data_IF_076635653399
#
_entry.id   IF_076635653399
#
_cell.length_a   1.000
_cell.length_b   1.000
_cell.length_c   1.000
_cell.angle_alpha   90.00
_cell.angle_beta   90.00
_cell.angle_gamma   90.00
#
_symmetry.space_group_name_H-M   'P 1'
#
loop_
_entity.id
_entity.type
_entity.pdbx_description
1 polymer ?
#
# COMPACT_ATOMS: atom_id res chain seq x y z
N UNK A 1 1.09 -9.75 24.95
CA UNK A 1 -0.02 -8.86 24.25
C UNK A 1 -0.58 -8.23 24.80
N UNK A 2 -1.93 -8.77 25.55
CA UNK A 2 -3.03 -7.77 26.42
C UNK A 2 -2.16 -5.97 26.65
N UNK A 3 -1.38 -6.13 27.23
CA UNK A 3 -0.59 -5.01 27.21
C UNK A 3 0.39 -4.04 26.44
N UNK A 4 0.06 -4.30 25.05
CA UNK A 4 0.64 -3.94 23.93
C UNK A 4 -0.61 -3.23 23.43
N UNK A 5 -1.44 -4.12 23.68
CA UNK A 5 -3.04 -3.58 22.71
C UNK A 5 -3.58 -2.97 23.36
N UNK A 6 -3.44 -2.39 24.85
CA UNK A 6 -3.96 -1.52 26.07
C UNK A 6 -2.93 0.03 25.33
N UNK A 7 -1.83 -0.01 25.40
CA UNK A 7 -0.90 0.68 24.63
C UNK A 7 -1.13 1.09 23.53
N UNK A 8 -1.72 0.34 22.25
CA UNK A 8 -2.09 0.80 20.99
C UNK A 8 -3.31 1.95 21.53
N UNK A 9 -4.14 1.29 22.30
CA UNK A 9 -6.02 1.77 21.93
C UNK A 9 -5.71 3.47 22.86
N UNK A 10 -4.62 3.23 24.29
CA UNK A 10 -4.99 4.61 24.47
C UNK A 10 -4.05 5.45 24.06
N UNK A 11 -2.49 5.52 22.88
CA UNK A 11 -2.43 6.20 22.26
C UNK A 11 -3.78 6.43 20.51
N UNK A 12 -4.35 6.07 20.50
CA UNK A 12 -5.19 6.29 19.36
C UNK A 12 -6.13 7.26 19.98
N UNK A 13 -6.30 7.11 20.98
CA UNK A 13 -7.82 8.00 21.88
C UNK A 13 -6.81 9.41 22.15
N UNK A 14 -5.74 9.46 22.98
CA UNK A 14 -5.43 10.38 22.87
C UNK A 14 -4.53 11.39 21.34
N UNK A 15 -4.35 10.39 20.45
CA UNK A 15 -4.06 11.00 19.13
C UNK A 15 -5.71 11.71 18.72
N UNK A 16 -6.88 10.83 18.67
CA UNK A 16 -8.40 11.48 18.04
C UNK A 16 -8.56 12.90 18.74
N UNK A 17 -8.08 12.69 20.12
CA UNK A 17 -8.53 14.07 21.25
C UNK A 17 -7.94 15.07 20.14
N UNK A 18 -6.41 15.16 20.37
CA UNK A 18 -5.83 16.13 20.02
C UNK A 18 -6.28 15.81 18.46
N UNK A 19 -6.11 16.11 17.75
CA UNK A 19 -6.37 15.72 16.23
C UNK A 19 -7.91 16.31 16.33
N UNK A 20 -9.37 16.04 16.77
CA UNK A 20 -10.59 16.50 16.99
C UNK A 20 -10.04 18.21 17.31
N UNK A 21 -9.03 17.98 18.20
CA UNK A 21 -9.86 19.34 19.10
C UNK A 21 -9.19 20.55 18.16
N UNK A 22 -7.81 20.16 17.49
CA UNK A 22 -7.11 21.08 16.18
C UNK A 22 -7.83 21.35 14.84
N UNK A 23 -8.69 20.06 14.82
CA UNK A 23 -9.47 20.39 13.74
C UNK A 23 -10.71 21.14 13.87
N UNK A 24 -11.73 21.85 15.31
CA UNK A 24 -12.35 22.22 15.10
C UNK A 24 -12.21 24.22 15.42
N UNK A 25 -10.68 23.98 15.67
CA UNK A 25 -10.78 25.45 15.95
C UNK A 25 -10.14 26.39 14.35
N UNK A 26 -9.17 27.65 14.50
CA UNK A 26 -9.32 28.65 13.92
C UNK A 26 -8.25 28.35 12.72
N UNK A 27 -8.15 29.84 11.93
CA UNK A 27 -6.64 29.54 10.91
C UNK A 27 -5.61 28.92 11.30
N UNK A 28 -5.06 29.47 12.40
CA UNK A 28 -3.96 29.10 13.56
C UNK A 28 -3.32 27.55 14.03
N UNK A 29 -4.44 27.22 14.24
CA UNK A 29 -4.99 25.65 14.48
C UNK A 29 -4.51 24.73 13.24
N UNK A 30 -4.76 25.22 12.07
CA UNK A 30 -4.59 24.55 11.04
C UNK A 30 -2.47 24.24 11.18
N UNK A 31 -2.01 25.29 11.44
CA UNK A 31 -0.42 25.40 10.94
C UNK A 31 -0.25 24.16 12.58
N UNK A 32 -0.93 24.18 13.50
CA UNK A 32 -0.66 23.18 14.30
C UNK A 32 -1.04 22.11 14.50
N UNK A 33 -2.24 21.89 13.17
CA UNK A 33 -2.71 20.18 13.29
C UNK A 33 -1.89 19.57 11.96
N UNK A 34 -1.25 20.54 11.08
CA UNK A 34 -0.15 20.22 10.48
C UNK A 34 1.28 19.92 10.74
N UNK A 35 1.93 20.39 11.95
CA UNK A 35 2.69 20.23 13.08
C UNK A 35 2.39 19.22 13.54
N UNK A 36 1.62 18.71 14.03
CA UNK A 36 1.29 17.78 14.78
C UNK A 36 1.35 15.90 13.34
N UNK A 37 0.87 16.09 12.38
CA UNK A 37 0.85 15.24 11.40
C UNK A 37 1.54 15.10 10.95
N UNK A 38 2.82 15.96 10.78
CA UNK A 38 4.37 15.65 10.47
C UNK A 38 4.64 14.75 11.28
N UNK A 39 4.20 14.30 12.90
CA UNK A 39 5.11 13.39 13.65
C UNK A 39 4.06 12.20 13.95
N UNK A 40 3.13 11.89 13.11
CA UNK A 40 2.11 10.97 13.40
C UNK A 40 2.37 10.24 12.64
N UNK A 41 2.62 8.89 11.93
CA UNK A 41 2.54 7.92 11.23
C UNK A 41 1.31 7.65 10.70
N UNK A 42 0.96 7.98 9.23
CA UNK A 42 -0.38 8.00 8.36
C UNK A 42 -1.08 6.85 8.87
N UNK A 43 -0.39 5.78 9.25
CA UNK A 43 -1.16 4.60 9.53
C UNK A 43 -2.36 4.89 11.10
N UNK A 44 -1.56 5.38 11.71
CA UNK A 44 -2.07 5.60 12.99
C UNK A 44 -3.39 7.08 12.71
N UNK A 45 -3.03 7.54 11.82
CA UNK A 45 -3.65 8.30 11.57
C UNK A 45 -4.89 7.78 10.89
N UNK A 46 -4.92 6.81 10.00
CA UNK A 46 -6.08 6.09 9.46
C UNK A 46 -6.82 5.43 10.22
N UNK A 47 -6.39 5.09 11.40
CA UNK A 47 -7.01 4.58 12.55
C UNK A 47 -7.74 5.47 13.16
N UNK A 48 -7.74 6.63 13.46
CA UNK A 48 -8.31 7.72 14.28
C UNK A 48 -9.28 7.89 13.16
N UNK A 49 -9.57 8.17 11.86
CA UNK A 49 -10.06 8.87 10.57
C UNK A 49 -11.76 7.97 10.82
N UNK A 50 -11.21 6.46 11.00
CA UNK A 50 -12.52 5.53 11.42
C UNK A 50 -13.56 6.25 12.46
N UNK A 51 -13.03 6.44 13.25
CA UNK A 51 -14.04 6.95 14.42
C UNK A 51 -14.41 8.26 14.41
N UNK A 52 -14.21 9.05 12.92
CA UNK A 52 -14.48 10.38 13.07
C UNK A 52 -16.02 10.35 12.41
N UNK A 53 -16.59 12.04 11.98
CA UNK A 53 -17.53 11.83 11.04
C UNK A 53 -16.60 12.59 10.08
N UNK A 54 -17.59 12.94 9.03
CA UNK A 54 -16.78 12.96 7.76
C UNK A 54 -16.74 14.13 7.39
N UNK A 55 -16.54 15.31 7.97
CA UNK A 55 -16.54 16.50 8.09
C UNK A 55 -14.71 16.82 9.19
N UNK A 56 -15.17 16.36 9.87
CA UNK A 56 -13.95 15.82 10.83
C UNK A 56 -12.78 15.43 10.00
N UNK A 57 -13.19 14.15 9.21
CA UNK A 57 -11.88 12.96 8.50
C UNK A 57 -11.46 14.07 7.21
N UNK A 58 -12.44 14.96 6.73
CA UNK A 58 -11.55 15.61 5.36
C UNK A 58 -10.68 16.96 5.93
N UNK A 59 -11.52 17.50 6.74
CA UNK A 59 -10.22 18.24 7.46
C UNK A 59 -9.02 17.84 7.71
N UNK A 60 -8.87 16.67 8.86
CA UNK A 60 -7.80 16.27 9.22
C UNK A 60 -6.93 15.25 7.70
N UNK A 61 -7.61 14.68 7.01
CA UNK A 61 -7.49 14.13 5.64
C UNK A 61 -6.43 15.40 4.88
N UNK A 62 -6.98 16.66 4.24
CA UNK A 62 -6.73 17.41 3.50
C UNK A 62 -5.35 18.14 4.06
N UNK A 63 -5.07 18.23 5.76
CA UNK A 63 -4.15 19.23 5.99
C UNK A 63 -2.65 17.85 6.57
N UNK A 64 -3.02 16.79 6.06
CA UNK A 64 -1.61 15.75 5.82
C UNK A 64 -0.74 16.52 5.19
N UNK A 65 0.76 15.96 5.18
CA UNK A 65 1.84 17.05 5.17
C UNK A 65 2.11 16.42 3.56
N UNK A 66 1.98 15.51 2.67
CA UNK A 66 2.26 15.70 1.56
C UNK A 66 1.48 14.24 0.65
N UNK A 67 1.23 14.40 -0.46
CA UNK A 67 0.43 13.05 -1.50
C UNK A 67 0.08 11.53 -0.83
N UNK A 68 2.01 11.48 -0.52
CA UNK A 68 2.35 10.27 -0.10
C UNK A 68 1.90 9.57 0.96
N UNK A 69 1.39 10.78 1.93
CA UNK A 69 0.71 10.33 3.47
C UNK A 69 -0.73 10.74 3.17
N UNK A 70 -1.05 10.88 2.42
CA UNK A 70 -2.77 10.67 2.06
C UNK A 70 -2.81 9.64 1.24
N UNK A 71 -2.33 9.07 0.76
CA UNK A 71 -1.93 7.79 -0.03
C UNK A 71 -2.02 6.57 0.96
N UNK A 72 -0.73 6.63 1.47
CA UNK A 72 -0.79 5.69 3.30
C UNK A 72 -2.19 5.22 3.41
N UNK A 73 -2.96 6.80 3.86
CA UNK A 73 -4.00 7.14 4.87
C UNK A 73 -5.25 6.68 4.23
N UNK A 74 -5.02 6.48 2.99
CA UNK A 74 -6.53 5.80 2.28
C UNK A 74 -6.07 4.18 2.09
N UNK A 75 -4.97 3.64 1.46
CA UNK A 75 -4.44 2.30 1.93
C UNK A 75 -5.22 1.84 3.08
N UNK A 76 -4.65 2.50 4.31
CA UNK A 76 -5.07 1.80 5.50
C UNK A 76 -6.74 1.74 5.84
N UNK A 77 -6.94 2.55 5.51
CA UNK A 77 -8.88 3.33 5.92
C UNK A 77 -9.50 2.19 5.34
N UNK A 78 -10.59 1.55 6.11
CA UNK A 78 -12.40 0.81 5.59
C UNK A 78 -12.39 1.59 3.86
N UNK A 79 -13.11 0.94 3.72
CA UNK A 79 -13.65 1.09 2.11
C UNK A 79 -14.91 2.18 1.89
N UNK A 80 -15.45 2.33 3.26
CA UNK A 80 -16.27 3.41 3.49
C UNK A 80 -15.94 4.68 3.76
N UNK A 81 -14.73 4.68 4.79
CA UNK A 81 -13.94 6.19 4.74
C UNK A 81 -13.41 6.26 3.52
N UNK A 82 -12.96 5.49 2.94
CA UNK A 82 -11.71 6.06 1.56
C UNK A 82 -12.97 6.49 0.76
N UNK A 83 -14.15 5.43 0.60
CA UNK A 83 -14.93 6.84 -0.50
C UNK A 83 -15.29 7.71 0.11
N UNK A 84 -16.04 8.24 1.13
CA UNK A 84 -16.08 9.32 1.84
C UNK A 84 -15.14 10.50 1.41
N UNK A 85 -13.60 10.12 2.08
CA UNK A 85 -12.39 11.06 1.32
C UNK A 85 -12.59 11.72 0.20
N UNK A 86 -12.01 10.60 -0.98
CA UNK A 86 -12.11 10.37 -2.07
C UNK A 86 -13.75 11.81 -2.54
N UNK A 87 -14.57 11.65 -2.07
CA UNK A 87 -15.80 12.44 -2.33
C UNK A 87 -15.66 13.52 -1.97
N UNK A 88 -15.02 13.74 -0.70
CA UNK A 88 -14.72 15.41 -0.68
C UNK A 88 -13.57 15.70 -0.89
N UNK A 89 -12.51 15.47 -2.27
CA UNK A 89 -11.78 15.72 -2.77
C UNK A 89 -12.51 16.65 -4.12
N UNK A 90 -11.42 17.38 -4.59
CA UNK A 90 -11.82 17.85 -6.27
C UNK A 90 -10.88 16.82 -7.12
N UNK A 91 -11.43 16.73 -8.36
CA UNK A 91 -11.05 15.91 -9.18
C UNK A 91 -9.51 15.53 -9.29
N UNK A 92 -8.80 16.86 -9.43
CA UNK A 92 -7.41 16.98 -9.36
C UNK A 92 -6.37 16.51 -7.81
N UNK A 93 -6.97 16.96 -6.69
CA UNK A 93 -6.55 15.95 -5.56
C UNK A 93 -6.57 14.89 -5.65
N UNK A 94 -7.92 13.87 -5.54
CA UNK A 94 -8.31 12.67 -6.39
C UNK A 94 -7.09 12.04 -7.09
N UNK A 95 -6.86 12.95 -8.37
CA UNK A 95 -6.02 12.24 -8.86
C UNK A 95 -4.76 11.93 -8.76
N UNK A 96 -4.03 12.89 -7.99
CA UNK A 96 -2.69 13.23 -7.84
C UNK A 96 -2.83 11.95 -6.09
N UNK A 97 -3.34 11.65 -5.75
CA UNK A 97 -3.47 10.90 -4.19
C UNK A 97 -3.98 9.30 -4.48
N UNK A 98 -4.68 9.37 -5.79
CA UNK A 98 -4.84 7.80 -6.02
C UNK A 98 -3.83 7.15 -7.15
N UNK A 99 -2.86 8.05 -7.72
CA UNK A 99 -1.87 7.84 -8.84
C UNK A 99 -0.68 7.72 -7.56
N UNK A 100 -0.57 7.84 -6.27
CA UNK A 100 0.38 7.64 -5.41
C UNK A 100 0.04 6.54 -4.78
N UNK A 101 -1.11 5.61 -5.02
CA UNK A 101 -1.44 4.23 -4.07
C UNK A 101 -0.41 2.96 -4.66
N UNK A 102 -0.44 1.43 -4.29
CA UNK A 102 0.10 0.86 -4.64
C UNK A 102 -0.87 0.36 -5.78
N UNK A 103 -0.32 -0.13 -7.06
CA UNK A 103 -1.54 -0.55 -7.89
C UNK A 103 -2.48 -1.15 -7.71
N UNK A 104 -2.45 -1.87 -6.71
CA UNK A 104 -3.98 -3.39 -6.00
C UNK A 104 -5.00 -1.96 -5.41
N UNK A 105 -4.47 -1.01 -4.21
CA UNK A 105 -4.90 -0.64 -3.71
C UNK A 105 -5.52 1.01 -4.53
N UNK A 106 -4.78 1.33 -5.85
CA UNK A 106 -5.35 1.95 -6.90
C UNK A 106 -6.40 1.57 -7.76
N UNK A 107 -6.46 -0.08 -8.00
CA UNK A 107 -7.46 -0.71 -8.42
C UNK A 107 -8.81 -0.46 -8.05
N UNK A 108 -9.03 -0.43 -6.42
CA UNK A 108 -9.97 -0.83 -5.69
C UNK A 108 -10.55 0.47 -5.55
N UNK A 109 -9.51 2.04 -5.62
CA UNK A 109 -10.06 3.45 -5.50
C UNK A 109 -10.83 3.57 -7.06
N UNK A 110 -10.64 3.12 -7.75
CA UNK A 110 -10.80 2.93 -9.20
C UNK A 110 -12.60 3.10 -8.91
N UNK A 111 -12.81 1.67 -8.51
CA UNK A 111 -13.59 1.00 -8.80
C UNK A 111 -15.04 1.92 -8.15
N UNK A 112 -14.92 2.70 -7.23
CA UNK A 112 -16.02 3.92 -6.76
C UNK A 112 -16.27 5.11 -8.19
N UNK A 113 -15.48 5.05 -8.67
CA UNK A 113 -15.35 6.91 -9.60
C UNK A 113 -15.94 6.45 -10.97
N UNK A 114 -16.49 7.72 -11.43
CA UNK A 114 -16.98 7.86 -12.60
C UNK A 114 -15.80 6.79 -13.67
N UNK A 115 -16.27 6.39 -15.03
CA UNK A 115 -15.35 6.04 -15.95
C UNK A 115 -14.45 6.85 -16.54
N UNK A 116 -15.05 8.04 -17.05
CA UNK A 116 -14.43 8.97 -17.40
C UNK A 116 -13.19 9.91 -16.67
N UNK A 117 -13.22 9.53 -15.62
CA UNK A 117 -12.19 9.67 -14.11
C UNK A 117 -11.20 8.61 -14.18
N UNK A 118 -11.69 7.46 -14.09
CA UNK A 118 -10.65 6.25 -13.82
C UNK A 118 -9.63 6.29 -15.25
N UNK A 119 -10.52 6.51 -16.69
CA UNK A 119 -9.97 6.82 -18.00
C UNK A 119 -8.84 7.85 -17.80
N UNK A 120 -9.26 9.07 -17.16
CA UNK A 120 -7.93 10.19 -16.92
C UNK A 120 -6.57 9.55 -16.12
N UNK A 121 -7.19 9.14 -14.96
CA UNK A 121 -5.78 8.48 -14.09
C UNK A 121 -5.09 7.79 -14.35
N UNK A 122 -5.58 6.92 -14.92
CA UNK A 122 -4.77 5.44 -15.52
C UNK A 122 -4.03 6.31 -16.79
N UNK A 123 -4.35 7.33 -17.51
CA UNK A 123 -3.30 7.86 -18.61
C UNK A 123 -2.81 8.73 -18.14
N UNK A 124 -2.95 9.39 -16.70
CA UNK A 124 -1.55 9.92 -16.21
C UNK A 124 -0.68 9.17 -15.43
N UNK A 125 -0.65 7.57 -15.07
CA UNK A 125 0.14 6.83 -14.83
C UNK A 125 1.12 6.27 -15.55
N UNK A 126 2.07 5.96 -15.00
CA UNK A 126 3.11 5.58 -16.01
C UNK A 126 2.96 4.47 -16.53
N UNK A 127 3.57 4.06 -17.90
CA UNK A 127 2.81 2.87 -18.79
C UNK A 127 3.24 1.45 -18.24
N UNK A 128 4.07 1.35 -17.28
CA UNK A 128 4.31 -0.23 -16.53
C UNK A 128 2.85 -0.42 -15.53
N UNK A 129 3.12 0.81 -14.70
CA UNK A 129 1.61 0.66 -13.42
C UNK A 129 0.11 1.09 -14.52
N UNK A 130 0.29 1.59 -15.63
CA UNK A 130 -1.18 1.57 -16.36
C UNK A 130 -1.44 0.50 -16.74
N UNK A 131 -0.94 -0.49 -17.32
CA UNK A 131 -0.49 -2.06 -17.41
C UNK A 131 -0.48 -2.78 -16.74
N UNK A 132 -0.35 -2.70 -15.52
CA UNK A 132 -0.79 -3.63 -14.29
C UNK A 132 -2.02 -3.22 -13.31
N UNK A 133 -2.49 -2.49 -13.70
CA UNK A 133 -4.02 -1.72 -13.29
C UNK A 133 -4.83 -2.41 -14.88
N UNK A 134 -4.64 -2.33 -15.87
CA UNK A 134 -5.30 -2.92 -16.73
C UNK A 134 -5.11 -4.28 -16.97
N UNK A 135 -4.34 -5.22 -16.32
CA UNK A 135 -4.31 -6.50 -16.18
C UNK A 135 -5.25 -6.93 -14.33
N UNK A 136 -4.81 -6.26 -13.54
CA UNK A 136 -5.49 -6.78 -12.51
C UNK A 136 -6.79 -6.23 -12.69
N UNK A 137 -7.61 -5.47 -13.18
CA UNK A 137 -8.86 -4.82 -13.22
C UNK A 137 -9.86 -5.91 -14.37
N UNK A 138 -8.79 -6.99 -14.86
CA UNK A 138 -9.59 -8.12 -15.38
C UNK A 138 -10.34 -9.70 -14.48
N UNK A 139 -9.49 -9.65 -13.59
CA UNK A 139 -10.23 -10.71 -12.42
C UNK A 139 -11.01 -9.88 -11.55
N UNK A 140 -11.77 -10.96 -11.10
CA UNK A 140 -12.99 -10.30 -9.72
C UNK A 140 -12.73 -10.19 -8.64
N UNK A 141 -13.03 -8.78 -8.25
CA UNK A 141 -12.08 -8.90 -6.58
C UNK A 141 -12.15 -9.69 -5.66
N UNK A 142 -12.53 -10.07 -5.23
CA UNK A 142 -13.02 -11.66 -4.51
C UNK A 142 -12.18 -13.03 -4.92
N UNK A 143 -11.36 -12.70 -6.01
CA UNK A 143 -10.56 -14.06 -6.39
C UNK A 143 -9.01 -13.74 -6.42
N UNK A 144 -8.00 -14.79 -6.00
CA UNK A 144 -6.78 -14.52 -6.16
C UNK A 144 -6.25 -13.80 -6.85
N UNK A 145 -6.52 -13.41 -8.28
CA UNK A 145 -6.06 -12.32 -9.12
C UNK A 145 -6.60 -11.24 -8.46
N UNK A 146 -7.96 -10.69 -8.17
CA UNK A 146 -8.22 -9.89 -7.56
C UNK A 146 -7.36 -8.87 -6.24
N UNK A 147 -6.78 -9.87 -5.76
CA UNK A 147 -6.37 -9.67 -4.21
C UNK A 147 -4.44 -9.96 -4.41
N UNK A 148 -4.01 -10.00 -5.77
CA UNK A 148 -2.50 -9.91 -5.77
C UNK A 148 -2.09 -8.30 -6.04
N UNK A 149 -0.99 -8.13 -6.01
CA UNK A 149 0.26 -7.23 -5.99
C UNK A 149 0.91 -7.50 -7.42
N UNK A 150 1.26 -6.78 -8.24
CA UNK A 150 2.15 -7.06 -9.10
C UNK A 150 3.56 -6.38 -8.80
N UNK A 151 3.61 -5.67 -7.63
CA UNK A 151 4.59 -5.42 -6.57
C UNK A 151 5.66 -6.23 -5.93
N UNK A 152 6.25 -7.20 -6.59
CA UNK A 152 6.99 -8.34 -5.98
C UNK A 152 8.53 -8.22 -6.61
N UNK A 153 9.44 -8.58 -5.89
CA UNK A 153 10.64 -8.98 -5.95
C UNK A 153 11.21 -10.05 -6.90
N UNK A 154 11.94 -10.20 -7.86
CA UNK A 154 12.09 -10.88 -8.90
C UNK A 154 13.75 -11.38 -8.94
N UNK A 155 13.91 -12.87 -8.77
CA UNK A 155 15.77 -12.72 -8.84
C UNK A 155 15.87 -13.94 -10.02
N UNK A 156 16.75 -13.71 -11.29
CA UNK A 156 16.53 -14.69 -12.09
C UNK A 156 17.32 -15.88 -11.38
N UNK A 157 16.75 -17.37 -12.13
CA UNK A 157 17.22 -18.46 -11.59
C UNK A 157 19.04 -18.22 -11.94
N UNK A 158 20.29 -19.10 -11.45
CA UNK A 158 21.27 -18.82 -10.59
C UNK A 158 22.19 -17.47 -10.76
N UNK A 159 21.24 -16.31 -10.21
CA UNK A 159 21.61 -15.23 -9.38
C UNK A 159 22.41 -15.80 -8.45
N UNK A 160 23.39 -15.04 -7.88
CA UNK A 160 23.66 -15.38 -6.30
C UNK A 160 23.24 -14.53 -5.26
N UNK A 161 23.49 -14.82 -3.95
CA UNK A 161 22.63 -14.16 -2.84
C UNK A 161 22.87 -12.81 -2.85
N UNK A 162 24.35 -12.14 -3.37
CA UNK A 162 24.13 -10.87 -3.21
C UNK A 162 23.69 -9.80 -4.20
N UNK A 163 23.65 -10.47 -5.66
CA UNK A 163 22.91 -9.86 -6.67
C UNK A 163 21.35 -9.83 -5.85
N UNK A 164 20.86 -10.98 -5.78
CA UNK A 164 19.32 -10.96 -5.31
C UNK A 164 19.72 -9.56 -3.95
N UNK A 165 20.20 -9.65 -3.30
CA UNK A 165 20.34 -8.39 -2.42
C UNK A 165 20.88 -6.92 -2.90
N UNK A 166 20.91 -6.96 -3.78
CA UNK A 166 20.85 -5.69 -4.84
C UNK A 166 19.92 -5.10 -5.18
N UNK A 167 19.14 -6.52 -5.88
CA UNK A 167 17.83 -5.79 -6.73
C UNK A 167 17.07 -5.70 -5.17
N UNK A 168 16.82 -5.88 -4.02
CA UNK A 168 16.07 -5.33 -3.03
C UNK A 168 16.40 -3.82 -2.82
N UNK A 169 17.79 -3.19 -2.65
CA UNK A 169 18.26 -2.29 -2.68
C UNK A 169 18.08 -1.39 -3.57
N UNK A 170 17.45 -1.57 -5.04
CA UNK A 170 17.22 -1.06 -5.61
C UNK A 170 16.35 -0.72 -5.92
N UNK A 171 15.02 -1.38 -5.03
CA UNK A 171 13.29 -1.38 -4.86
C UNK A 171 13.05 -1.17 -3.81
N UNK A 172 13.63 -0.56 -3.16
CA UNK A 172 13.19 -0.13 -1.52
C UNK A 172 11.94 0.64 -1.10
N UNK A 173 11.08 0.66 -2.45
CA UNK A 173 9.64 1.04 -2.72
C UNK A 173 8.61 0.14 -2.79
N UNK A 174 8.98 -1.41 -2.87
CA UNK A 174 8.45 -2.61 -3.21
C UNK A 174 7.37 -3.03 -1.72
N UNK A 175 6.37 -2.61 -1.42
CA UNK A 175 5.62 -2.77 -0.42
C UNK A 175 5.91 -3.74 0.22
N UNK A 176 6.32 -5.47 -0.06
CA UNK A 176 6.50 -6.40 0.63
C UNK A 176 7.56 -7.16 0.30
N UNK A 177 8.63 -6.19 0.62
CA UNK A 177 10.28 -6.86 1.10
C UNK A 177 10.44 -7.68 1.91
N UNK A 178 9.60 -9.05 2.07
CA UNK A 178 9.66 -10.14 3.15
C UNK A 178 9.85 -11.56 2.34
N UNK A 179 10.20 -11.64 0.62
CA UNK A 179 10.71 -12.37 0.08
C UNK A 179 11.07 -12.37 -1.31
N UNK A 180 11.70 -12.99 -2.04
CA UNK A 180 12.35 -12.53 -3.39
C UNK A 180 11.94 -13.80 -4.26
N UNK A 181 11.29 -13.80 -5.65
CA UNK A 181 10.58 -14.68 -6.29
C UNK A 181 11.76 -14.81 -7.09
N UNK A 182 12.38 -16.52 -7.06
CA UNK A 182 13.00 -16.95 -8.24
C UNK A 182 12.78 -17.49 -9.32
N UNK A 183 12.79 -17.05 -10.62
CA UNK A 183 12.17 -17.66 -11.86
C UNK A 183 12.87 -18.25 -12.43
N UNK A 184 12.60 -18.66 -13.50
CA UNK A 184 13.40 -19.18 -14.86
C UNK A 184 13.76 -18.10 -15.74
N UNK A 185 14.13 -18.37 -17.11
CA UNK A 185 14.21 -17.43 -17.78
C UNK A 185 13.22 -17.28 -18.69
N UNK A 186 12.25 -17.80 -18.70
CA UNK A 186 11.09 -18.03 -19.19
C UNK A 186 9.94 -17.46 -18.45
N UNK A 187 10.38 -16.82 -16.99
CA UNK A 187 9.59 -16.01 -15.84
C UNK A 187 8.47 -17.29 -15.22
N UNK A 188 9.21 -18.29 -15.06
CA UNK A 188 8.52 -19.34 -14.38
C UNK A 188 8.88 -19.38 -12.69
N UNK A 189 7.75 -19.20 -12.19
CA UNK A 189 8.30 -19.07 -10.44
C UNK A 189 8.76 -20.51 -10.40
N UNK A 190 10.16 -20.74 -9.61
CA UNK A 190 11.13 -22.00 -9.58
C UNK A 190 10.79 -21.85 -7.95
N UNK A 191 11.14 -20.99 -6.99
CA UNK A 191 10.98 -20.89 -5.81
C UNK A 191 10.94 -19.59 -4.96
N UNK A 192 10.89 -18.97 -3.78
CA UNK A 192 10.98 -18.13 -3.03
C UNK A 192 12.18 -18.52 -2.14
N UNK A 193 12.93 -17.06 -1.79
CA UNK A 193 13.68 -16.74 -0.89
C UNK A 193 13.40 -16.04 0.07
N UNK A 194 13.75 -15.96 1.23
CA UNK A 194 13.21 -14.66 2.03
C UNK A 194 14.62 -13.76 2.35
N UNK A 195 14.25 -12.45 2.69
CA UNK A 195 15.07 -11.63 2.95
C UNK A 195 15.88 -11.96 4.67
N UNK A 196 15.68 -12.41 5.27
CA UNK A 196 16.77 -12.71 6.71
C UNK A 196 17.62 -14.07 5.79
N UNK A 197 17.43 -14.61 5.22
CA UNK A 197 18.39 -16.15 4.38
C UNK A 197 18.62 -15.28 3.65
N UNK A 198 18.30 -14.75 2.45
CA UNK A 198 19.63 -13.85 2.12
C UNK A 198 20.26 -13.11 2.69
N UNK A 199 20.61 -12.57 4.05
CA UNK A 199 20.80 -11.83 4.61
C UNK A 199 21.94 -12.62 5.74
N UNK A 200 21.76 -14.10 5.45
CA UNK A 200 22.67 -15.01 6.49
C UNK A 200 23.63 -15.09 5.52
N UNK A 201 22.98 -15.59 4.28
CA UNK A 201 23.83 -16.42 3.25
C UNK A 201 25.32 -15.55 2.59
N UNK A 202 26.22 -16.21 2.20
CA UNK A 202 27.53 -15.53 1.47
C UNK A 202 26.77 -14.87 0.26
N UNK A 203 27.23 -13.87 0.22
CA UNK A 203 27.29 -13.28 -1.21
C UNK A 203 27.63 -14.24 -2.74
N UNK A 204 28.38 -14.64 -2.61
CA UNK A 204 28.62 -15.37 -3.64
C UNK A 204 28.13 -16.98 -3.49
N UNK A 205 26.81 -17.07 -2.69
CA UNK A 205 26.30 -18.23 -2.96
C UNK A 205 24.92 -17.87 -3.88
N UNK A 206 24.76 -19.37 -4.67
CA UNK A 206 23.44 -19.15 -5.63
C UNK A 206 21.97 -19.26 -4.47
N UNK A 207 21.59 -18.51 -5.10
CA UNK A 207 19.68 -18.20 -4.59
C UNK A 207 19.20 -19.75 -3.59
N UNK A 208 19.34 -20.23 -5.39
CA UNK A 208 19.08 -21.92 -5.07
C UNK A 208 18.96 -22.82 -4.25
N UNK A 209 20.01 -22.12 -3.49
CA UNK A 209 21.03 -22.99 -2.49
C UNK A 209 19.66 -22.74 -1.04
N UNK A 210 19.40 -21.83 -0.96
CA UNK A 210 18.83 -20.76 0.15
C UNK A 210 16.63 -21.01 -0.23
N UNK A 211 16.59 -21.58 -1.37
CA UNK A 211 15.22 -21.07 -1.98
C UNK A 211 14.32 -22.30 -1.05
N UNK A 212 12.82 -21.82 -0.86
CA UNK A 212 12.03 -22.82 -0.59
C UNK A 212 11.53 -23.34 -2.17
N UNK A 213 11.45 -24.58 -2.92
CA UNK A 213 10.69 -25.19 -3.70
C UNK A 213 9.78 -25.48 -3.61
N UNK A 214 8.30 -25.89 -2.14
CA UNK A 214 7.29 -26.54 -2.23
C UNK A 214 6.61 -25.31 -1.63
N UNK A 215 6.06 -24.33 -2.66
CA UNK A 215 5.44 -23.32 -2.79
C UNK A 215 3.80 -23.77 -2.65
N UNK A 216 3.38 -22.77 -1.91
CA UNK A 216 1.16 -23.13 -2.08
C UNK A 216 1.31 -22.10 -3.28
N UNK A 217 0.38 -22.76 -4.09
CA UNK A 217 -0.14 -21.80 -5.14
C UNK A 217 -1.50 -21.71 -5.23
N UNK A 218 -1.95 -21.04 -6.23
CA UNK A 218 -3.72 -20.96 -6.45
C UNK A 218 -3.51 -20.41 -7.74
N UNK A 219 -4.98 -20.51 -8.18
CA UNK A 219 -5.09 -20.36 -9.49
C UNK A 219 -5.61 -18.82 -9.33
N UNK A 220 -5.49 -17.64 -10.28
CA UNK A 220 -6.01 -16.52 -10.18
C UNK A 220 -7.53 -16.54 -9.98
N UNK A 221 -8.38 -17.41 -10.73
CA UNK A 221 -9.63 -17.05 -10.48
C UNK A 221 -10.11 -18.33 -9.02
N UNK A 222 -9.35 -18.58 -8.47
CA UNK A 222 -9.72 -18.94 -7.09
C UNK A 222 -10.26 -18.07 -6.10
N UNK A 223 -11.39 -18.51 -5.51
CA UNK A 223 -12.08 -17.49 -4.69
C UNK A 223 -11.43 -17.57 -3.36
N UNK A 224 -10.99 -16.27 -2.81
CA UNK A 224 -10.53 -16.05 -1.76
C UNK A 224 -10.96 -17.00 -0.40
N UNK A 225 -12.23 -17.67 -0.34
CA UNK A 225 -12.65 -18.36 0.63
C UNK A 225 -12.90 -19.72 0.68
N UNK A 226 -11.66 -20.21 -0.33
CA UNK A 226 -11.15 -21.52 -0.74
C UNK A 226 -9.56 -21.44 -0.10
#
# INVERSE_FOLDING_TARGET
MAQYESSMQDRAVALRETLVSLSILGAEDRVALQGCLKRVAPEDVAVVLGDLDTDERLIIFKALPSVESKATVLEETDQQTRSDLLDGLSEEERSEVIGEMPVDDLVDALDGLPRAEQERIIADLEEEDAEDVRELRQYEPDSAGGMMTPEFLVAPEGATSGEALATIQGNLNAEVISYVYVTSKEGRLKGVVSIRDLLKARPETAVEDHMETDIVKVEVETDREE
#
